data_IF_579168123292
#
_entry.id   IF_579168123292
#
_cell.length_a   1.000
_cell.length_b   1.000
_cell.length_c   1.000
_cell.angle_alpha   90.00
_cell.angle_beta   90.00
_cell.angle_gamma   90.00
#
_symmetry.space_group_name_H-M   'P 1'
#
loop_
_entity.id
_entity.type
_entity.pdbx_description
1 polymer ?
#
# COMPACT_ATOMS: atom_id res chain seq x y z
N UNK A 1 -10.51 9.12 -1.82
CA UNK A 1 -10.55 8.04 -2.70
C UNK A 1 -10.05 6.40 -2.04
N UNK A 2 -11.81 5.64 -1.98
CA UNK A 2 -11.25 4.51 -1.17
C UNK A 2 -11.19 3.79 -2.32
N UNK A 3 -10.27 2.39 -2.23
CA UNK A 3 -9.82 1.24 -2.82
C UNK A 3 -9.99 -0.01 -2.30
N UNK A 4 -10.94 -0.67 -3.04
CA UNK A 4 -11.98 -1.38 -2.67
C UNK A 4 -11.44 -2.56 -3.51
N UNK A 5 -10.44 -3.73 -2.89
CA UNK A 5 -9.66 -4.86 -3.56
C UNK A 5 -9.00 -4.81 -4.85
N UNK A 6 -7.91 -4.61 -4.79
CA UNK A 6 -6.75 -5.61 -4.96
C UNK A 6 -5.29 -5.02 -4.71
N UNK A 7 -3.88 -5.66 -4.36
CA UNK A 7 -3.26 -5.30 -3.47
C UNK A 7 -2.16 -5.02 -5.00
N UNK A 8 -2.84 -5.37 -5.73
CA UNK A 8 -1.66 -5.15 -7.15
C UNK A 8 -2.61 -3.79 -8.21
N UNK A 9 -3.48 -3.61 -8.13
CA UNK A 9 -4.18 -2.50 -9.90
C UNK A 9 -3.70 -1.10 -8.51
N UNK A 10 -2.91 -0.23 -9.78
CA UNK A 10 -2.56 1.14 -9.80
C UNK A 10 -4.13 1.97 -9.10
N UNK A 11 -4.69 1.95 -8.08
CA UNK A 11 -5.98 2.81 -7.71
C UNK A 11 -6.14 3.57 -7.89
N UNK A 12 -5.26 4.60 -7.70
CA UNK A 12 -5.43 5.84 -7.72
C UNK A 12 -3.68 6.52 -8.45
N UNK A 13 -3.96 5.59 -9.52
CA UNK A 13 -2.59 6.68 -10.28
C UNK A 13 -1.21 5.92 -10.63
N UNK A 14 -0.60 6.91 -9.78
CA UNK A 14 0.82 6.89 -9.18
C UNK A 14 1.02 6.29 -7.35
N UNK A 15 -0.18 6.40 -7.24
CA UNK A 15 -0.60 5.89 -5.80
C UNK A 15 -0.82 4.76 -5.14
N UNK A 16 -0.18 4.28 -3.80
CA UNK A 16 -0.28 3.27 -3.54
C UNK A 16 -1.78 2.82 -3.22
N UNK A 17 -2.70 1.65 -3.23
CA UNK A 17 -3.19 0.98 -2.25
C UNK A 17 -2.91 0.89 -1.20
N UNK A 18 -3.22 1.33 0.31
CA UNK A 18 -2.93 0.97 1.39
C UNK A 18 -4.01 0.01 2.48
N UNK A 19 -4.42 -1.18 2.43
CA UNK A 19 -5.50 -1.87 2.75
C UNK A 19 -5.71 -1.54 3.98
N UNK A 20 -6.47 -0.92 4.59
CA UNK A 20 -7.19 -0.56 5.78
C UNK A 20 -7.36 -1.93 6.79
N UNK A 21 -8.44 -2.54 5.99
CA UNK A 21 -9.54 -3.63 6.06
C UNK A 21 -9.42 -4.06 4.94
N UNK A 22 -9.71 -5.72 4.91
CA UNK A 22 -10.27 -6.88 4.04
C UNK A 22 -10.63 -6.14 2.82
N UNK A 23 -12.03 -5.13 2.86
CA UNK A 23 -12.47 -4.56 1.76
C UNK A 23 -12.43 -3.00 1.77
N UNK A 24 -11.73 -2.42 2.52
CA UNK A 24 -11.27 -0.79 2.22
C UNK A 24 -9.96 -0.89 2.64
N UNK A 25 -9.64 -0.04 1.36
CA UNK A 25 -8.17 0.29 1.39
C UNK A 25 -7.84 2.15 1.21
N UNK A 26 -7.13 2.84 1.63
CA UNK A 26 -6.69 3.90 1.40
C UNK A 26 -5.53 4.39 0.23
N UNK A 27 -5.50 5.60 -0.34
CA UNK A 27 -5.09 5.30 -1.80
C UNK A 27 -3.66 6.53 -1.03
N UNK A 28 -2.32 6.11 -0.96
CA UNK A 28 -1.02 6.89 -0.14
C UNK A 28 -0.08 6.98 -1.36
N UNK A 29 0.81 7.45 -1.15
CA UNK A 29 2.04 7.76 -1.40
C UNK A 29 3.11 7.17 -1.18
N UNK A 30 3.20 6.72 0.05
CA UNK A 30 3.88 5.28 0.36
C UNK A 30 3.46 4.93 1.82
N UNK A 31 3.57 3.33 1.86
CA UNK A 31 3.19 2.70 2.85
C UNK A 31 3.56 2.70 4.06
N UNK A 32 3.05 3.34 5.11
CA UNK A 32 3.84 3.32 6.65
C UNK A 32 4.22 2.10 7.43
N UNK A 33 5.64 2.36 7.97
CA UNK A 33 5.65 0.91 9.17
C UNK A 33 4.60 0.32 9.41
N UNK A 34 4.80 -1.27 9.36
CA UNK A 34 3.51 -1.82 9.61
C UNK A 34 2.59 -2.55 8.58
N UNK A 35 2.39 -1.72 7.41
CA UNK A 35 1.84 -1.61 6.31
C UNK A 35 2.46 -3.11 5.49
N UNK A 36 1.52 -3.91 4.85
CA UNK A 36 1.64 -4.82 4.05
C UNK A 36 2.17 -4.33 3.03
N UNK A 37 3.70 -4.74 2.59
CA UNK A 37 3.83 -3.82 0.69
C UNK A 37 4.46 -5.59 0.08
N UNK A 38 4.47 -5.43 -1.04
CA UNK A 38 4.69 -6.10 -2.00
C UNK A 38 5.90 -5.88 -2.55
N UNK A 39 6.24 -4.41 -2.79
CA UNK A 39 7.81 -3.93 -2.87
C UNK A 39 8.21 -3.19 -2.11
N UNK A 40 10.04 -3.10 -2.27
CA UNK A 40 10.14 -1.87 -1.11
C UNK A 40 10.11 -0.28 -1.53
N UNK A 41 10.22 -0.28 -3.15
CA UNK A 41 9.45 0.96 -3.29
C UNK A 41 8.49 1.66 -3.01
N UNK A 42 7.27 0.58 -2.27
CA UNK A 42 5.97 1.02 -1.97
C UNK A 42 6.33 1.85 -0.72
N UNK A 43 7.45 1.54 0.56
CA UNK A 43 7.08 1.60 1.62
C UNK A 43 8.27 2.88 1.76
N UNK A 44 7.83 4.18 2.75
CA UNK A 44 8.48 5.53 3.13
C UNK A 44 9.84 5.20 3.45
N UNK A 45 10.27 3.94 3.88
CA UNK A 45 11.38 3.57 4.25
C UNK A 45 12.43 2.75 3.13
N UNK A 46 11.76 2.57 1.89
CA UNK A 46 12.08 1.83 0.77
C UNK A 46 12.35 0.60 1.36
N UNK A 47 12.05 0.07 2.64
CA UNK A 47 11.92 -1.36 2.90
C UNK A 47 10.94 -2.03 3.52
N UNK A 48 10.83 -3.35 2.44
CA UNK A 48 10.02 -4.01 2.22
C UNK A 48 10.29 -5.47 2.66
N UNK A 49 10.02 -6.18 3.36
CA UNK A 49 9.66 -8.01 3.89
C UNK A 49 8.86 -8.35 3.36
N UNK A 50 7.50 -8.23 4.59
CA UNK A 50 6.46 -8.84 4.36
C UNK A 50 5.09 -7.60 4.65
N UNK A 51 5.94 -6.36 5.67
CA UNK A 51 5.63 -5.12 5.97
C UNK A 51 6.52 -4.44 5.74
N UNK A 52 5.71 -2.81 5.74
CA UNK A 52 6.98 -1.63 5.30
C UNK A 52 7.34 -1.61 7.17
N UNK A 53 9.19 -1.79 6.95
CA UNK A 53 9.96 -1.61 8.08
C UNK A 53 10.71 -0.39 8.16
#
# INVERSE_FOLDING_TARGET
MDCSKTVSTHCCGELICHMRDTTHGTCKKCLPSGANCMNPAQCCTNSCFIKCK
#
